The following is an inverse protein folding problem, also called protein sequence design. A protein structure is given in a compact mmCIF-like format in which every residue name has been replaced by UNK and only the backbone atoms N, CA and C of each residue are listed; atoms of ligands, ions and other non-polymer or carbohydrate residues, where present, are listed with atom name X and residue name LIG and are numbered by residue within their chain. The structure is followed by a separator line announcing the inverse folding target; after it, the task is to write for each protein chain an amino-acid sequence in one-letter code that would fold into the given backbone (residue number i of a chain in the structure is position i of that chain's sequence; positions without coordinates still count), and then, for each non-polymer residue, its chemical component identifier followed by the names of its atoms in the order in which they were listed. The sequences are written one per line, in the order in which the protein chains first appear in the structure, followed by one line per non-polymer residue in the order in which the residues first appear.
data_IF_493596512638
#
_entry.id   IF_493596512638
#
_cell.length_a   1.000
_cell.length_b   1.000
_cell.length_c   1.000
_cell.angle_alpha   90.00
_cell.angle_beta   90.00
_cell.angle_gamma   90.00
#
_symmetry.space_group_name_H-M   'P 1'
#
loop_
_entity.id
_entity.type
_entity.pdbx_description
1 polymer ?
#
# COMPACT_ATOMS: atom_id res chain seq x y z
N UNK A 1 -2.51 -7.15 -4.41
CA UNK A 1 -1.31 -6.01 -4.23
C UNK A 1 -1.40 -5.43 -5.63
N UNK A 2 -1.95 -4.14 -6.37
CA UNK A 2 -2.02 -3.23 -7.45
C UNK A 2 -0.71 -3.85 -8.34
N UNK A 3 0.71 -3.84 -7.89
CA UNK A 3 2.15 -3.62 -8.65
C UNK A 3 1.92 -5.91 -8.72
N UNK A 4 1.49 -6.43 -8.06
CA UNK A 4 1.51 -7.49 -8.35
C UNK A 4 0.45 -8.27 -9.36
N UNK A 5 -0.51 -7.97 -9.48
CA UNK A 5 -1.38 -7.73 -10.11
C UNK A 5 -1.08 -7.14 -11.90
N UNK A 6 -0.18 -5.86 -11.83
CA UNK A 6 -0.13 -5.55 -13.04
C UNK A 6 1.36 -6.65 -13.23
N UNK A 7 1.94 -7.17 -12.68
CA UNK A 7 2.91 -7.94 -12.71
C UNK A 7 2.51 -9.22 -13.64
N UNK A 8 1.54 -9.93 -13.07
CA UNK A 8 0.82 -11.03 -14.07
C UNK A 8 0.49 -10.75 -14.79
N UNK A 9 -0.52 -9.44 -15.08
CA UNK A 9 -0.84 -8.50 -16.21
C UNK A 9 -0.39 -8.82 -17.25
N UNK A 10 1.15 -8.17 -17.19
CA UNK A 10 2.27 -8.69 -18.11
C UNK A 10 2.71 -10.02 -18.34
N UNK A 11 3.31 -10.36 -17.70
CA UNK A 11 3.53 -11.91 -18.11
C UNK A 11 2.78 -12.61 -18.97
N UNK A 12 1.53 -12.10 -18.51
CA UNK A 12 -0.04 -12.70 -19.31
C UNK A 12 0.33 -12.09 -21.24
N UNK A 13 0.43 -10.90 -21.12
CA UNK A 13 0.52 -9.75 -22.16
C UNK A 13 1.35 -10.86 -23.04
N UNK A 14 3.16 -10.81 -22.38
CA UNK A 14 3.86 -10.98 -23.00
C UNK A 14 3.94 -12.69 -23.56
N UNK A 15 3.28 -13.56 -22.97
CA UNK A 15 2.66 -14.77 -23.46
C UNK A 15 2.30 -14.93 -25.00
N UNK A 16 0.59 -14.15 -24.30
CA UNK A 16 -0.87 -14.41 -24.93
C UNK A 16 -1.18 -13.74 -25.76
N UNK A 17 -0.45 -12.26 -25.56
CA UNK A 17 -0.79 -10.81 -26.42
C UNK A 17 -1.65 -10.17 -25.10
N UNK A 18 -1.78 -8.40 -25.47
CA UNK A 18 -2.24 -7.45 -24.88
C UNK A 18 -3.82 -7.94 -24.19
N UNK A 19 -4.40 -8.29 -25.63
CA UNK A 19 -5.87 -8.62 -25.61
C UNK A 19 -6.58 -9.86 -24.78
N UNK A 20 -5.34 -10.42 -24.33
CA UNK A 20 -5.29 -11.59 -23.31
C UNK A 20 -6.18 -11.11 -22.20
N UNK A 21 -7.85 -12.32 -22.18
CA UNK A 21 -8.71 -12.61 -21.17
C UNK A 21 -8.02 -12.51 -19.45
N UNK A 22 -6.88 -13.07 -19.19
CA UNK A 22 -6.09 -13.24 -18.36
C UNK A 22 -5.22 -11.62 -17.94
N UNK A 23 -4.39 -11.25 -18.93
CA UNK A 23 -4.23 -9.68 -18.75
C UNK A 23 -4.88 -8.76 -18.19
N UNK A 24 -6.23 -8.60 -18.98
CA UNK A 24 -7.19 -7.99 -18.45
C UNK A 24 -8.45 -8.07 -17.38
N UNK A 25 -8.17 -9.59 -17.25
CA UNK A 25 -8.71 -9.78 -15.89
C UNK A 25 -7.64 -9.11 -14.50
N UNK A 26 -6.46 -9.30 -14.83
CA UNK A 26 -5.28 -9.09 -13.95
C UNK A 26 -5.48 -7.39 -13.73
N UNK A 27 -5.57 -6.94 -14.85
CA UNK A 27 -5.71 -5.27 -15.19
C UNK A 27 -6.62 -4.40 -14.33
N UNK A 28 -8.02 -5.72 -14.32
CA UNK A 28 -9.00 -5.06 -13.76
C UNK A 28 -9.11 -5.47 -12.24
N UNK A 29 -8.80 -6.35 -11.82
CA UNK A 29 -8.27 -6.65 -9.82
C UNK A 29 -7.12 -5.40 -9.79
N UNK A 30 -6.34 -5.20 -10.41
CA UNK A 30 -5.59 -3.49 -10.08
C UNK A 30 -6.47 -2.30 -9.70
N UNK A 31 -7.40 -2.12 -10.52
CA UNK A 31 -8.18 -1.19 -10.83
C UNK A 31 -9.25 -1.36 -9.72
N UNK A 32 -9.54 -2.56 -9.21
CA UNK A 32 -10.60 -2.56 -8.05
C UNK A 32 -9.85 -2.10 -7.05
N UNK A 33 -9.26 -2.81 -6.68
CA UNK A 33 -8.03 -2.58 -5.65
C UNK A 33 -7.74 -0.75 -5.33
N UNK A 34 -7.36 -0.20 -6.30
CA UNK A 34 -7.30 1.24 -6.18
C UNK A 34 -8.55 2.05 -6.08
N UNK A 35 -9.37 1.41 -6.52
CA UNK A 35 -10.97 1.89 -6.29
C UNK A 35 -11.12 1.81 -5.02
N UNK A 36 -11.33 0.41 -4.34
CA UNK A 36 -11.05 0.12 -3.09
C UNK A 36 -10.56 1.55 -2.03
N UNK A 37 -9.35 1.21 -2.19
CA UNK A 37 -8.83 1.91 -1.59
C UNK A 37 -8.84 3.48 -1.40
N UNK A 38 -8.98 4.04 -2.81
CA UNK A 38 -9.45 5.57 -2.88
C UNK A 38 -10.71 5.54 -2.00
N UNK A 39 -11.90 5.05 -2.12
CA UNK A 39 -13.01 4.89 -1.78
C UNK A 39 -13.73 5.07 -0.39
N UNK A 40 -13.04 3.67 0.72
CA UNK A 40 -12.92 3.22 1.53
C UNK A 40 -12.01 3.76 2.43
N UNK A 41 -10.45 3.09 2.38
CA UNK A 41 -9.34 3.20 3.47
C UNK A 41 -9.07 4.84 3.06
N UNK A 42 -9.04 5.68 1.91
CA UNK A 42 -8.86 7.01 1.91
C UNK A 42 -9.78 7.65 2.08
N UNK A 43 -11.34 7.36 2.20
CA UNK A 43 -12.35 8.27 2.44
C UNK A 43 -12.07 9.66 3.47
N UNK A 44 -12.62 10.61 2.82
CA UNK A 44 -12.84 11.55 3.45
C UNK A 44 -13.21 12.21 5.74
N UNK A 45 -14.10 10.70 5.78
CA UNK A 45 -14.28 10.31 7.05
C UNK A 45 -13.01 9.43 7.60
N UNK A 46 -12.55 8.80 6.76
CA UNK A 46 -10.80 8.56 7.55
C UNK A 46 -10.00 9.17 7.64
N UNK A 47 -9.82 10.05 6.94
CA UNK A 47 -8.94 11.26 6.83
C UNK A 47 -8.41 11.86 7.79
N UNK A 48 -10.39 11.97 8.26
CA UNK A 48 -10.02 13.40 9.45
C UNK A 48 -9.54 12.57 10.99
N UNK A 49 -9.67 11.86 11.08
CA UNK A 49 -9.13 10.96 12.10
C UNK A 49 -7.86 10.53 12.47
N UNK A 50 -6.99 10.93 11.18
CA UNK A 50 -5.85 10.65 11.14
C UNK A 50 -4.99 12.16 11.35
N UNK A 51 -3.85 11.87 12.56
CA UNK A 51 -3.23 13.00 13.01
C UNK A 51 -2.11 13.76 11.89
N UNK A 52 -1.48 14.73 11.78
CA UNK A 52 -0.79 15.58 10.89
C UNK A 52 0.35 15.22 10.08
N UNK A 53 0.55 14.14 10.19
CA UNK A 53 1.86 13.25 9.88
C UNK A 53 0.94 11.90 8.94
N UNK A 54 0.31 11.53 9.57
CA UNK A 54 -0.48 10.17 8.83
C UNK A 54 -1.52 10.79 7.62
N UNK A 55 -2.30 11.98 7.95
CA UNK A 55 -3.18 12.62 6.77
C UNK A 55 -1.94 12.93 5.83
N UNK A 56 -0.93 13.45 5.59
CA UNK A 56 -0.06 13.81 4.82
C UNK A 56 0.60 13.15 3.55
N UNK A 57 0.89 11.49 4.33
CA UNK A 57 1.08 9.78 4.02
C UNK A 57 -0.20 9.87 3.37
N UNK A 58 -1.47 9.60 3.70
CA UNK A 58 -2.40 9.42 3.13
C UNK A 58 -2.98 10.18 1.61
N UNK A 59 -3.22 11.75 2.10
CA UNK A 59 -3.32 12.77 1.03
C UNK A 59 -2.01 12.16 0.07
N UNK A 60 -0.27 11.66 0.01
CA UNK A 60 0.42 11.62 -0.76
C UNK A 60 -0.42 10.68 -1.48
N UNK A 61 -0.51 9.28 -0.95
CA UNK A 61 -0.81 7.86 -1.08
C UNK A 61 -2.24 8.09 -2.47
N UNK A 62 -3.47 8.64 -1.77
CA UNK A 62 -4.38 9.50 -2.59
C UNK A 62 -4.17 9.70 -4.21
N UNK A 63 -3.16 10.59 -3.90
CA UNK A 63 -2.70 11.02 -5.41
C UNK A 63 -2.26 10.74 -5.82
N UNK A 64 -1.42 9.95 -5.65
CA UNK A 64 -0.50 8.70 -6.48
C UNK A 64 -1.37 7.71 -7.01
N UNK A 65 -2.55 7.13 -6.18
CA UNK A 65 -3.34 5.97 -6.34
C UNK A 65 -4.37 6.51 -7.67
N UNK A 66 -4.88 7.83 -7.32
CA UNK A 66 -5.30 8.18 -8.53
C UNK A 66 -4.64 8.26 -10.27
N UNK A 67 -3.32 8.75 -10.18
CA UNK A 67 -2.33 8.96 -11.22
C UNK A 67 -2.05 7.56 -11.92
N UNK A 68 -1.92 6.49 -11.19
CA UNK A 68 -1.47 4.94 -11.22
C UNK A 68 -2.96 4.71 -11.89
N UNK A 69 -4.13 5.12 -11.27
CA UNK A 69 -5.10 4.47 -11.87
C UNK A 69 -5.41 5.15 -13.21
N UNK A 70 -4.97 6.15 -13.35
CA UNK A 70 -5.27 6.65 -14.85
C UNK A 70 -4.52 6.38 -16.16
N UNK A 71 -3.42 6.13 -15.69
CA UNK A 71 -1.97 5.43 -15.99
C UNK A 71 -2.42 3.81 -16.75
N UNK A 72 -2.70 3.24 -15.52
CA UNK A 72 -3.58 1.27 -15.85
C UNK A 72 -4.32 1.78 -16.54
N UNK A 73 -5.57 2.44 -16.68
CA UNK A 73 -7.20 3.17 -17.73
C UNK A 73 -6.28 3.11 -19.15
N UNK A 74 -5.14 3.41 -19.40
CA UNK A 74 -4.54 4.30 -20.75
C UNK A 74 -3.55 3.17 -21.32
N UNK A 75 -3.68 1.99 -20.44
CA UNK A 75 -2.92 0.68 -21.22
C UNK A 75 -3.80 0.29 -22.88
N UNK A 76 -2.61 0.54 -24.06
CA UNK A 76 -2.62 0.02 -24.70
C UNK A 76 -1.76 -0.80 -25.53
N UNK A 77 -0.51 -0.83 -25.09
CA UNK A 77 0.55 -1.68 -25.27
C UNK A 77 1.19 -2.23 -24.28
N UNK A 78 2.05 -3.12 -24.40
CA UNK A 78 3.01 -3.86 -23.69
C UNK A 78 3.91 -3.05 -22.66
N UNK A 79 4.63 -2.36 -23.45
CA UNK A 79 5.35 -0.79 -22.63
C UNK A 79 4.42 -0.31 -21.94
N UNK A 80 3.11 0.48 -22.28
CA UNK A 80 2.60 0.64 -21.27
C UNK A 80 2.07 0.14 -20.33
N UNK A 81 1.75 -1.32 -20.17
CA UNK A 81 1.60 -2.22 -18.82
C UNK A 81 2.98 -2.19 -18.07
N UNK A 82 3.98 -2.30 -18.92
CA UNK A 82 5.60 -2.58 -18.50
C UNK A 82 5.66 -1.13 -17.35
N UNK A 83 5.35 0.09 -18.07
CA UNK A 83 5.59 1.43 -17.23
C UNK A 83 4.49 1.02 -16.22
N UNK A 84 3.18 1.05 -16.17
CA UNK A 84 2.58 0.94 -15.42
C UNK A 84 2.74 -0.23 -13.89
N UNK A 85 3.17 -1.11 -13.95
CA UNK A 85 3.61 -2.40 -13.22
C UNK A 85 5.18 -1.90 -12.26
N UNK A 86 5.72 -1.30 -13.50
CA UNK A 86 7.22 -0.78 -12.47
C UNK A 86 6.91 0.71 -12.06
N UNK A 87 5.77 1.93 -12.53
CA UNK A 87 5.51 3.05 -11.53
C UNK A 87 4.41 2.20 -9.99
N UNK A 88 3.70 0.94 -10.22
CA UNK A 88 3.13 0.27 -9.57
C UNK A 88 3.86 -0.26 -7.93
N UNK A 89 4.99 -0.37 -8.67
CA UNK A 89 6.40 -1.43 -7.55
C UNK A 89 7.01 -0.01 -7.19
N UNK A 90 7.25 0.67 -7.84
CA UNK A 90 8.00 2.06 -7.26
C UNK A 90 7.02 2.75 -6.18
N UNK A 91 5.80 2.96 -6.46
CA UNK A 91 4.94 3.92 -5.29
C UNK A 91 4.55 3.08 -4.20
N UNK A 92 4.59 1.28 -4.40
CA UNK A 92 4.92 0.66 -3.33
C UNK A 92 6.06 0.63 -2.08
N UNK A 93 7.25 0.73 -2.81
CA UNK A 93 8.36 1.02 -1.85
C UNK A 93 8.47 2.16 -1.33
N UNK A 94 7.88 3.32 -2.25
CA UNK A 94 8.09 4.69 -1.66
C UNK A 94 7.19 5.14 -0.48
N UNK A 95 5.84 3.92 -0.49
CA UNK A 95 4.86 4.13 0.36
C UNK A 95 5.70 3.13 1.71
N UNK A 96 6.10 2.03 1.60
CA UNK A 96 6.85 1.38 2.45
C UNK A 96 7.93 2.20 3.45
N UNK A 97 8.84 3.04 2.82
CA UNK A 97 9.71 3.72 3.43
C UNK A 97 8.76 4.92 4.13
N UNK A 98 8.21 5.81 3.47
CA UNK A 98 7.23 6.87 4.43
C UNK A 98 6.70 6.54 5.56
N UNK A 99 5.98 4.89 5.39
CA UNK A 99 5.11 4.44 6.30
C UNK A 99 5.98 3.78 7.25
N UNK A 100 7.38 3.46 6.90
CA UNK A 100 8.83 3.01 8.31
C UNK A 100 9.08 4.36 9.05
N UNK A 101 9.39 5.51 8.39
CA UNK A 101 9.79 7.00 8.71
C UNK A 101 9.09 7.16 10.18
N UNK A 102 7.19 7.13 9.45
CA UNK A 102 6.45 7.60 10.62
C UNK A 102 5.97 6.52 11.49
N UNK A 103 6.20 4.99 11.46
CA UNK A 103 6.19 4.20 12.58
C UNK A 103 7.41 4.55 13.36
N UNK A 104 8.53 4.86 13.04
CA UNK A 104 9.83 5.28 13.53
C UNK A 104 9.68 6.87 14.24
N UNK A 105 8.62 7.87 14.37
CA UNK A 105 8.37 8.69 14.59
C UNK A 105 7.67 8.38 15.75
N UNK A 106 6.62 8.11 15.91
CA UNK A 106 6.21 7.33 16.95
C UNK A 106 6.43 6.74 17.81
N UNK A 107 7.51 5.83 17.88
CA UNK A 107 8.08 4.92 18.43
C UNK A 107 9.26 5.97 19.33
N UNK A 108 9.63 7.51 18.84
CA UNK A 108 10.01 8.30 19.29
C UNK A 108 9.71 9.13 20.24
N UNK A 109 8.23 9.42 19.98
CA UNK A 109 7.52 10.39 20.41
C UNK A 109 7.20 10.10 21.83
N UNK A 110 6.83 8.63 21.61
CA UNK A 110 6.16 7.56 22.80
C UNK A 110 7.89 7.10 23.58
N UNK A 111 8.63 8.17 24.11
CA UNK A 111 8.78 8.13 25.40
C UNK A 111 8.07 7.49 26.93
N UNK A 112 6.80 7.92 27.20
CA UNK A 112 5.89 7.86 28.12
C UNK A 112 4.62 7.21 27.33
N UNK A 113 4.28 6.20 26.86
CA UNK A 113 3.31 5.73 26.33
C UNK A 113 3.19 4.85 27.86
N UNK A 114 2.25 5.09 28.76
CA UNK A 114 1.36 3.51 29.63
C UNK A 114 1.18 2.40 29.04
N UNK A 115 0.30 2.38 27.72
CA UNK A 115 0.72 1.18 27.30
C UNK A 115 1.78 0.46 26.78
N UNK A 116 2.76 1.09 26.59
CA UNK A 116 4.08 0.52 26.04
C UNK A 116 4.78 0.29 27.41
N UNK A 117 4.43 0.86 28.56
CA UNK A 117 5.18 0.16 30.24
C UNK A 117 4.34 -0.67 30.56
N UNK A 118 2.83 -1.23 30.10
CA UNK A 118 2.13 -2.28 30.50
C UNK A 118 2.36 -3.68 29.90
N UNK A 119 2.70 -3.19 28.33
CA UNK A 119 3.01 -4.29 27.12
C UNK A 119 3.90 -5.07 28.05
N UNK A 120 5.30 -4.27 28.29
CA UNK A 120 6.62 -4.79 28.58
C UNK A 120 6.57 -5.26 29.67
N UNK A 121 5.75 -5.01 30.91
CA UNK A 121 5.47 -5.26 32.07
C UNK A 121 5.02 -6.80 32.23
N UNK A 122 4.15 -6.78 30.99
CA UNK A 122 3.16 -8.12 30.61
C UNK A 122 4.25 -9.72 30.28
N UNK A 123 5.15 -8.80 29.56
CA UNK A 123 6.04 -9.56 28.34
C UNK A 123 6.74 -10.13 29.37
N UNK A 124 7.67 -9.05 30.55
CA UNK A 124 8.60 -9.39 31.19
C UNK A 124 7.78 -11.03 32.02
N UNK A 125 6.73 -10.33 32.89
CA UNK A 125 6.02 -11.39 33.45
C UNK A 125 5.79 -12.89 32.93
N UNK A 126 5.19 -12.49 31.34
CA UNK A 126 5.29 -13.80 31.09
C UNK A 126 6.25 -15.01 30.62
N UNK A 127 7.68 -14.18 30.74
CA UNK A 127 9.07 -14.92 30.23
C UNK A 127 9.65 -15.52 32.13
N UNK A 128 8.87 -14.75 32.91
CA UNK A 128 9.55 -15.21 34.22
C UNK A 128 8.36 -16.55 34.51
N UNK A 129 7.29 -16.77 34.19
CA UNK A 129 6.39 -17.86 34.12
C UNK A 129 6.49 -19.01 33.20
N UNK A 130 7.47 -18.91 32.66
CA UNK A 130 7.86 -19.83 31.61
C UNK A 130 9.06 -20.63 31.99
N UNK A 131 10.23 -20.11 32.72
CA UNK A 131 11.46 -20.15 33.54
C UNK A 131 10.91 -21.36 34.69
N UNK A 132 9.73 -21.81 35.66
CA UNK A 132 9.84 -22.13 36.55
C UNK A 132 8.49 -23.40 35.68
#
# INVERSE_FOLDING_TARGET
TVSGALSEALRFARSDGIASKDAHGRIGIALDELNIMERIDLAPQALVQLNSEEKKLAEWSLKNSRQLRHTIGEISTIDDMEKAAAEAARLREKFMSRYGELKRSYATECRECEALEDLKTYLDRRKEAKKG
#
